data_IF_597696387937
#
_entry.id   IF_597696387937
#
_cell.length_a   1.000
_cell.length_b   1.000
_cell.length_c   1.000
_cell.angle_alpha   90.00
_cell.angle_beta   90.00
_cell.angle_gamma   90.00
#
_symmetry.space_group_name_H-M   'P 1'
#
loop_
_entity.id
_entity.type
_entity.pdbx_description
1 polymer ?
#
# COMPACT_ATOMS: atom_id res chain seq x y z
N UNK A 1 0.15 -3.58 35.93
CA UNK A 1 -0.74 -2.03 35.27
C UNK A 1 0.00 -1.02 36.75
N UNK A 2 0.91 -0.98 37.09
CA UNK A 2 2.09 -0.22 37.87
C UNK A 2 3.19 0.59 36.82
N UNK A 3 3.33 -0.35 36.19
CA UNK A 3 4.31 0.15 35.14
C UNK A 3 4.54 0.93 33.71
N UNK A 4 2.79 0.47 33.28
CA UNK A 4 2.33 1.36 32.62
C UNK A 4 2.00 2.84 33.01
N UNK A 5 1.57 3.18 34.03
CA UNK A 5 1.15 4.14 34.45
C UNK A 5 2.61 4.93 35.17
N UNK A 6 3.80 4.82 35.67
CA UNK A 6 4.71 5.13 35.33
C UNK A 6 5.66 5.56 34.24
N UNK A 7 5.39 4.91 33.27
CA UNK A 7 5.66 5.33 31.75
C UNK A 7 4.86 6.27 31.05
N UNK A 8 4.05 6.33 31.39
CA UNK A 8 2.74 7.58 31.02
C UNK A 8 3.39 8.62 31.41
N UNK A 9 3.34 8.40 32.84
CA UNK A 9 3.84 9.84 33.93
C UNK A 9 5.08 10.69 33.21
N UNK A 10 6.42 9.75 32.46
CA UNK A 10 7.41 10.01 32.23
C UNK A 10 7.56 10.34 30.89
N UNK A 11 6.55 9.90 30.08
CA UNK A 11 6.00 9.97 28.77
C UNK A 11 5.28 11.88 28.39
N UNK A 12 5.06 12.02 29.48
CA UNK A 12 4.35 13.37 29.61
C UNK A 12 4.92 14.35 30.29
N UNK A 13 5.93 14.18 31.10
CA UNK A 13 6.36 14.89 31.62
C UNK A 13 8.06 15.01 30.86
N UNK A 14 8.34 13.85 30.15
CA UNK A 14 9.32 14.38 28.90
C UNK A 14 8.94 14.99 28.00
N UNK A 15 7.81 14.97 27.35
CA UNK A 15 7.43 15.49 25.79
C UNK A 15 5.93 16.50 26.12
N UNK A 16 5.60 16.41 26.52
CA UNK A 16 4.00 17.39 26.29
C UNK A 16 4.28 18.53 27.49
N UNK A 17 5.18 18.48 28.72
CA UNK A 17 5.50 19.84 29.55
C UNK A 17 6.18 20.79 28.87
N UNK A 18 7.51 20.14 28.40
CA UNK A 18 8.50 20.78 27.49
C UNK A 18 7.80 21.70 25.98
N UNK A 19 6.78 20.99 25.50
CA UNK A 19 6.12 21.70 24.61
C UNK A 19 5.27 22.79 24.71
N UNK A 20 4.41 22.80 25.69
CA UNK A 20 3.64 23.29 26.17
C UNK A 20 4.14 25.13 26.63
N UNK A 21 5.26 24.96 27.11
CA UNK A 21 6.20 26.10 27.53
C UNK A 21 7.35 26.11 26.38
N UNK A 22 7.16 25.62 25.07
CA UNK A 22 7.92 26.13 23.66
C UNK A 22 6.56 27.03 23.35
N UNK A 23 6.08 26.48 23.17
CA UNK A 23 4.19 27.54 22.79
C UNK A 23 3.99 28.30 23.32
N UNK A 24 4.08 28.86 24.55
CA UNK A 24 4.04 29.79 25.19
C UNK A 24 5.33 30.84 24.45
N UNK A 25 6.51 30.27 24.58
CA UNK A 25 7.81 31.10 24.76
C UNK A 25 7.78 31.20 23.37
N UNK A 26 7.45 30.68 22.20
CA UNK A 26 7.20 31.32 20.63
C UNK A 26 6.08 32.15 20.53
N UNK A 27 4.91 31.72 21.06
CA UNK A 27 3.26 33.09 20.77
C UNK A 27 3.98 34.07 21.23
N UNK A 28 4.79 34.73 22.63
CA UNK A 28 5.70 35.56 23.49
C UNK A 28 6.24 36.46 22.43
N UNK A 29 7.45 35.79 21.36
CA UNK A 29 8.49 35.99 20.46
C UNK A 29 7.52 35.99 18.87
N UNK A 30 6.67 36.20 18.53
CA UNK A 30 5.51 36.08 17.61
C UNK A 30 5.38 37.69 17.41
N UNK A 31 5.05 38.89 18.63
CA UNK A 31 4.79 40.19 18.83
C UNK A 31 5.94 40.92 17.98
N UNK A 32 7.27 40.62 18.04
CA UNK A 32 8.19 41.17 17.77
C UNK A 32 8.77 40.51 16.40
N UNK A 33 8.23 39.76 15.77
CA UNK A 33 9.16 39.80 14.39
C UNK A 33 8.29 39.98 12.70
N UNK A 34 9.18 39.94 11.87
CA UNK A 34 8.12 40.16 10.56
C UNK A 34 7.48 39.45 9.91
N UNK A 35 6.63 39.56 9.07
CA UNK A 35 5.57 39.62 8.66
C UNK A 35 5.51 38.06 7.98
N UNK A 36 6.94 37.86 7.02
CA UNK A 36 7.04 36.24 7.10
C UNK A 36 7.51 35.91 8.07
N UNK A 37 8.41 35.97 8.74
CA UNK A 37 8.87 35.34 9.56
C UNK A 37 7.68 34.65 10.92
N UNK A 38 6.11 35.83 10.68
CA UNK A 38 4.91 34.97 11.07
C UNK A 38 4.74 33.75 10.45
N UNK A 39 4.58 34.31 9.13
CA UNK A 39 3.62 32.65 8.62
C UNK A 39 4.69 31.81 8.77
N UNK A 40 5.67 31.29 8.45
CA UNK A 40 6.46 30.41 8.93
C UNK A 40 6.33 30.05 10.54
N UNK A 41 6.28 30.45 11.63
CA UNK A 41 6.06 30.31 12.89
C UNK A 41 4.89 29.69 13.03
N UNK A 42 3.71 30.11 12.84
CA UNK A 42 2.20 29.64 12.57
C UNK A 42 2.23 28.49 11.93
N UNK A 43 2.79 28.44 10.49
CA UNK A 43 2.32 26.87 10.16
C UNK A 43 3.60 25.87 10.79
N UNK A 44 4.42 26.12 11.48
CA UNK A 44 4.44 25.04 12.53
C UNK A 44 4.61 24.70 13.84
N UNK A 45 3.79 25.81 14.08
CA UNK A 45 2.48 25.76 15.16
C UNK A 45 1.37 24.71 14.83
N UNK A 46 0.72 24.49 13.69
CA UNK A 46 -0.28 24.33 13.14
C UNK A 46 0.72 22.80 12.55
N UNK A 47 1.57 22.80 12.15
CA UNK A 47 2.01 21.51 12.12
C UNK A 47 2.33 20.72 13.15
N UNK A 48 2.66 21.48 14.25
CA UNK A 48 2.93 20.71 15.90
C UNK A 48 1.83 20.30 16.64
N UNK A 49 0.68 21.35 16.46
CA UNK A 49 -0.63 20.85 16.70
C UNK A 49 -1.90 20.07 16.45
N UNK A 50 -1.31 19.57 14.79
CA UNK A 50 -1.72 18.34 14.13
C UNK A 50 -0.82 17.61 14.61
N UNK A 51 0.45 17.31 15.30
CA UNK A 51 1.44 15.78 15.39
C UNK A 51 0.40 15.31 16.63
N UNK A 52 0.35 16.39 18.02
CA UNK A 52 -0.08 16.65 18.66
C UNK A 52 -1.63 15.60 18.46
N UNK A 53 -2.47 16.44 17.77
CA UNK A 53 -4.01 15.69 17.77
C UNK A 53 -4.25 14.72 16.95
N UNK A 54 -2.73 13.84 15.81
CA UNK A 54 -2.97 12.43 15.56
C UNK A 54 -1.99 11.77 15.88
N UNK A 55 -0.70 12.23 16.73
CA UNK A 55 0.22 11.22 17.35
C UNK A 55 -0.55 10.33 18.24
N UNK A 56 -0.87 8.71 18.15
CA UNK A 56 -1.03 8.04 18.96
C UNK A 56 -0.55 6.79 18.98
N UNK A 57 0.15 7.16 20.28
CA UNK A 57 1.00 5.63 20.54
C UNK A 57 0.58 4.35 20.69
N UNK A 58 0.65 3.87 19.64
CA UNK A 58 0.32 2.58 19.97
C UNK A 58 0.88 1.79 20.75
N UNK A 59 0.36 0.87 21.56
CA UNK A 59 1.09 -0.36 22.21
C UNK A 59 1.21 -1.21 22.02
N UNK A 60 -0.30 -1.36 21.40
CA UNK A 60 -0.16 -2.94 20.78
C UNK A 60 -0.25 -3.06 19.18
N UNK A 61 0.45 -4.12 18.91
CA UNK A 61 0.84 -4.33 17.61
C UNK A 61 -0.76 -4.61 16.42
N UNK A 62 -1.27 -3.60 16.06
CA UNK A 62 -2.70 -3.71 15.13
C UNK A 62 -1.81 -3.93 13.46
N UNK A 63 -2.68 -5.02 12.95
CA UNK A 63 -1.76 -5.60 11.51
C UNK A 63 -2.36 -4.20 10.65
N UNK A 64 -1.49 -4.06 9.43
CA UNK A 64 -1.50 -2.91 8.64
C UNK A 64 -1.53 -3.56 7.26
N UNK A 65 -2.52 -4.16 6.84
CA UNK A 65 -2.70 -4.44 5.30
C UNK A 65 -1.78 -3.59 4.59
N UNK A 66 -2.01 -2.26 4.77
CA UNK A 66 -1.68 -1.44 3.61
C UNK A 66 -0.17 -1.54 3.84
N UNK A 67 0.70 -1.82 4.79
CA UNK A 67 1.72 -1.53 4.69
C UNK A 67 2.87 -2.56 4.00
N UNK A 68 3.52 -1.99 3.28
CA UNK A 68 4.23 -2.90 2.30
C UNK A 68 4.92 -4.01 3.34
N UNK A 69 5.29 -5.20 2.84
CA UNK A 69 5.65 -6.63 3.85
C UNK A 69 7.00 -6.14 3.69
N UNK A 70 7.92 -5.56 4.81
CA UNK A 70 9.39 -5.49 5.56
C UNK A 70 9.54 -7.18 4.86
N UNK A 71 10.16 -7.41 4.07
CA UNK A 71 11.20 -8.52 2.95
C UNK A 71 12.24 -8.31 3.75
N UNK A 72 12.83 -9.86 4.57
CA UNK A 72 14.04 -9.93 5.32
C UNK A 72 14.89 -9.34 4.16
N UNK A 73 15.76 -9.17 4.60
CA UNK A 73 17.24 -8.87 3.44
C UNK A 73 17.88 -9.98 3.38
N UNK A 74 17.74 -10.95 1.67
CA UNK A 74 18.35 -12.12 1.49
C UNK A 74 19.31 -13.23 2.19
N UNK A 75 20.26 -11.87 3.14
CA UNK A 75 21.82 -12.67 3.43
C UNK A 75 21.23 -12.56 4.79
N UNK A 76 20.47 -11.31 5.44
CA UNK A 76 20.92 -10.79 6.87
C UNK A 76 20.50 -12.34 7.44
N UNK A 77 21.27 -13.38 8.38
CA UNK A 77 20.91 -14.25 9.34
C UNK A 77 20.31 -14.15 10.13
N UNK A 78 20.02 -12.92 10.91
CA UNK A 78 19.72 -12.63 11.64
C UNK A 78 18.04 -12.47 11.40
N UNK A 79 18.11 -11.90 10.33
CA UNK A 79 16.51 -11.71 9.60
C UNK A 79 15.62 -13.16 9.45
N UNK A 80 16.34 -14.24 9.50
CA UNK A 80 15.78 -15.67 9.65
C UNK A 80 14.98 -15.97 10.76
N UNK A 81 13.71 -14.65 10.94
CA UNK A 81 12.67 -15.35 11.90
C UNK A 81 11.89 -16.40 11.32
N UNK A 82 11.56 -16.80 12.72
CA UNK A 82 10.51 -18.20 13.24
C UNK A 82 9.76 -18.47 12.22
N UNK A 83 9.53 -19.46 11.74
CA UNK A 83 8.41 -19.75 10.51
C UNK A 83 6.96 -19.08 10.69
N UNK A 84 6.87 -19.55 12.15
CA UNK A 84 5.68 -19.24 12.25
C UNK A 84 4.86 -18.06 12.79
N UNK A 85 4.61 -17.66 11.48
CA UNK A 85 3.38 -16.14 11.78
C UNK A 85 1.85 -16.75 11.71
N UNK A 86 1.83 -16.04 13.39
CA UNK A 86 -0.09 -16.21 13.76
C UNK A 86 -0.75 -16.59 12.29
N UNK A 87 -1.29 -17.54 12.49
CA UNK A 87 -2.62 -17.97 11.31
C UNK A 87 -3.28 -16.79 10.94
N UNK A 88 -4.06 -16.36 11.57
CA UNK A 88 -5.02 -14.83 11.77
C UNK A 88 -4.28 -13.79 10.67
N UNK A 89 -2.91 -13.41 11.00
CA UNK A 89 -2.55 -12.45 10.30
C UNK A 89 -1.88 -13.05 8.47
N UNK A 90 -1.79 -14.19 8.49
CA UNK A 90 -1.46 -14.52 7.46
C UNK A 90 -2.95 -14.74 6.11
N UNK A 91 -3.60 -15.48 7.02
CA UNK A 91 -5.52 -14.66 6.72
C UNK A 91 -5.85 -13.71 5.85
N UNK A 92 -5.48 -12.93 7.39
CA UNK A 92 -5.48 -11.31 6.30
C UNK A 92 -4.92 -10.72 5.37
N UNK A 93 -3.48 -11.00 5.47
CA UNK A 93 -2.65 -10.47 4.00
C UNK A 93 -3.66 -11.48 2.96
N UNK A 94 -3.67 -12.62 3.07
CA UNK A 94 -4.31 -13.49 1.81
C UNK A 94 -5.83 -12.55 1.67
N UNK A 95 -7.03 -12.76 2.63
CA UNK A 95 -8.08 -11.82 2.15
C UNK A 95 -8.19 -10.44 1.77
N UNK A 96 -6.79 -9.64 2.41
CA UNK A 96 -6.35 -8.34 1.21
C UNK A 96 -6.10 -8.98 0.38
N UNK A 97 -5.15 -9.70 -0.10
CA UNK A 97 -4.38 -9.66 -1.26
C UNK A 97 -5.38 -10.15 -2.25
N UNK A 98 -6.97 -10.51 -1.98
CA UNK A 98 -7.52 -11.33 -2.61
C UNK A 98 -8.49 -10.45 -2.98
N UNK A 99 -8.98 -9.38 -2.10
CA UNK A 99 -10.18 -8.67 -2.33
C UNK A 99 -10.20 -7.64 -3.11
N UNK A 100 -11.05 -8.01 -3.90
CA UNK A 100 -11.62 -6.45 -4.76
C UNK A 100 -12.03 -5.04 -4.51
N UNK A 101 -11.80 -4.08 -4.58
CA UNK A 101 -12.07 -2.34 -3.98
C UNK A 101 -13.77 -2.77 -3.62
N UNK A 102 -14.13 -3.56 -4.74
CA UNK A 102 -16.09 -3.88 -4.23
C UNK A 102 -15.91 -4.38 -3.14
N UNK A 103 -15.16 -5.24 -2.65
CA UNK A 103 -15.34 -6.58 -1.00
C UNK A 103 -14.74 -5.35 -0.30
N UNK A 104 -14.04 -4.53 -0.18
CA UNK A 104 -13.54 -3.95 0.88
C UNK A 104 -14.33 -2.40 1.25
N UNK A 105 -15.24 -1.57 0.23
CA UNK A 105 -15.31 -0.48 0.28
C UNK A 105 -16.64 -0.53 -0.43
N UNK A 106 -17.87 0.32 0.32
CA UNK A 106 -18.96 0.22 -0.41
C UNK A 106 -19.33 1.43 -1.80
N UNK A 107 -18.39 1.88 -1.81
CA UNK A 107 -18.26 2.98 -2.84
C UNK A 107 -17.28 3.33 -3.31
N UNK A 108 -16.47 3.42 -4.59
CA UNK A 108 -15.78 3.85 -5.32
C UNK A 108 -14.83 5.09 -4.73
N UNK A 109 -13.68 5.19 -4.21
CA UNK A 109 -12.98 6.15 -3.37
C UNK A 109 -12.24 6.98 -4.48
N UNK A 110 -12.11 6.21 -5.54
CA UNK A 110 -10.95 6.83 -6.57
C UNK A 110 -11.17 6.63 -7.95
N UNK A 111 -11.92 7.98 -8.96
CA UNK A 111 -12.24 7.96 -10.27
C UNK A 111 -12.08 6.95 -10.83
N UNK A 112 -10.46 6.22 -11.08
CA UNK A 112 -10.33 4.89 -11.67
C UNK A 112 -10.82 3.78 -11.44
N UNK A 113 -11.47 3.73 -9.94
CA UNK A 113 -12.44 2.84 -9.38
C UNK A 113 -14.05 3.02 -9.93
N UNK A 114 -14.15 3.97 -10.13
CA UNK A 114 -15.26 4.54 -10.82
C UNK A 114 -15.51 3.76 -12.22
N UNK A 115 -14.79 3.57 -12.91
CA UNK A 115 -14.41 2.91 -14.63
C UNK A 115 -15.21 1.60 -14.56
N UNK A 116 -14.71 1.01 -13.33
CA UNK A 116 -14.71 -0.57 -13.17
C UNK A 116 -15.61 -0.77 -11.95
N UNK A 117 -16.38 -0.07 -11.39
CA UNK A 117 -17.67 -0.09 -10.17
C UNK A 117 -18.93 -0.63 -10.67
N UNK A 118 -19.75 -0.08 -12.05
CA UNK A 118 -20.67 -0.36 -12.26
C UNK A 118 -19.97 -1.62 -13.35
N UNK A 119 -19.80 -2.63 -13.56
CA UNK A 119 -18.78 -3.57 -14.34
C UNK A 119 -20.31 -4.66 -15.00
N UNK A 120 -21.53 -3.90 -14.80
CA UNK A 120 -22.59 -4.26 -15.49
C UNK A 120 -22.96 -3.46 -16.90
N UNK A 121 -22.29 -3.64 -18.04
CA UNK A 121 -22.37 -2.52 -19.13
C UNK A 121 -23.83 -2.67 -19.34
N UNK A 122 -24.14 -1.71 -19.59
CA UNK A 122 -25.84 -1.09 -19.80
C UNK A 122 -26.38 -2.11 -21.25
N UNK A 123 -25.58 -2.62 -22.22
CA UNK A 123 -25.91 -3.72 -23.22
C UNK A 123 -24.29 -4.69 -22.91
N UNK A 124 -25.24 -5.53 -22.47
CA UNK A 124 -23.88 -6.86 -22.42
C UNK A 124 -24.19 -7.40 -23.69
N UNK A 125 -23.59 -6.98 -24.44
CA UNK A 125 -23.45 -7.51 -26.31
C UNK A 125 -23.12 -9.02 -26.07
N UNK A 126 -22.23 -9.48 -25.32
CA UNK A 126 -21.70 -10.72 -25.34
C UNK A 126 -22.78 -12.42 -25.08
N UNK A 127 -23.58 -11.81 -24.23
CA UNK A 127 -24.64 -12.53 -24.30
C UNK A 127 -25.81 -12.21 -26.06
N UNK A 128 -26.02 -11.08 -26.44
CA UNK A 128 -26.76 -11.00 -27.66
C UNK A 128 -25.98 -11.67 -28.44
N UNK A 129 -26.41 -13.21 -29.29
CA UNK A 129 -25.92 -13.73 -29.99
C UNK A 129 -25.88 -12.73 -32.12
N UNK A 130 -26.98 -12.15 -31.60
CA UNK A 130 -27.44 -11.18 -33.07
C UNK A 130 -26.53 -9.96 -33.25
N UNK A 131 -25.58 -9.40 -32.26
CA UNK A 131 -24.65 -8.50 -31.96
C UNK A 131 -23.09 -9.02 -31.49
N UNK A 132 -22.92 -10.00 -31.52
CA UNK A 132 -21.47 -10.66 -30.88
C UNK A 132 -21.22 -11.47 -32.08
N UNK A 133 -20.03 -11.08 -32.76
CA UNK A 133 -19.39 -11.59 -34.14
C UNK A 133 -17.95 -11.27 -33.50
N UNK A 134 -17.44 -12.41 -32.88
CA UNK A 134 -16.26 -12.28 -32.45
C UNK A 134 -15.55 -12.72 -34.07
N UNK A 135 -14.61 -12.61 -34.44
CA UNK A 135 -13.69 -13.24 -35.48
C UNK A 135 -12.69 -13.82 -34.82
N UNK A 136 -12.65 -15.01 -34.45
CA UNK A 136 -11.61 -15.99 -33.68
C UNK A 136 -10.69 -16.14 -34.17
N UNK A 137 -10.27 -15.64 -35.42
CA UNK A 137 -9.00 -15.80 -36.40
C UNK A 137 -9.09 -15.58 -38.20
N UNK A 138 -8.02 -14.20 -38.06
CA UNK A 138 -7.71 -14.14 -39.91
C UNK A 138 -7.23 -15.37 -40.23
N UNK A 139 -7.53 -15.01 -41.73
CA UNK A 139 -7.17 -15.94 -42.55
C UNK A 139 -5.87 -16.16 -42.30
N UNK A 140 -4.94 -15.17 -42.08
CA UNK A 140 -3.14 -15.00 -42.04
C UNK A 140 -2.86 -15.58 -40.39
N UNK A 141 -3.80 -15.61 -39.79
CA UNK A 141 -3.45 -15.84 -38.65
C UNK A 141 -3.67 -17.09 -39.08
N UNK A 142 -4.64 -17.97 -39.65
CA UNK A 142 -5.11 -19.73 -39.67
C UNK A 142 -3.78 -20.56 -40.24
N UNK A 143 -3.41 -19.41 -41.41
CA UNK A 143 -2.24 -19.99 -42.99
C UNK A 143 -1.14 -19.96 -41.79
N UNK A 144 -0.79 -18.90 -40.46
CA UNK A 144 0.73 -18.73 -39.97
C UNK A 144 0.34 -19.87 -39.00
N UNK A 145 -0.73 -20.52 -38.37
CA UNK A 145 -0.96 -21.70 -37.53
C UNK A 145 -0.54 -22.75 -38.72
N UNK A 146 -1.16 -23.04 -39.57
CA UNK A 146 -1.40 -24.46 -40.33
C UNK A 146 0.53 -24.09 -41.02
N UNK A 147 1.27 -23.33 -41.61
CA UNK A 147 2.68 -23.30 -41.53
C UNK A 147 3.72 -23.75 -40.64
N UNK A 148 3.10 -23.44 -39.19
CA UNK A 148 3.60 -24.00 -37.75
C UNK A 148 3.50 -24.88 -37.43
N UNK A 149 2.76 -25.88 -38.18
CA UNK A 149 2.51 -27.56 -37.56
C UNK A 149 3.87 -27.92 -38.81
N UNK A 150 3.64 -27.77 -39.94
CA UNK A 150 5.32 -28.08 -41.03
C UNK A 150 6.05 -27.88 -40.24
N UNK A 151 6.48 -26.77 -39.90
CA UNK A 151 7.80 -26.23 -39.04
C UNK A 151 8.44 -27.34 -38.17
N UNK A 152 9.03 -27.85 -38.28
CA UNK A 152 10.11 -28.74 -37.59
C UNK A 152 10.70 -27.83 -36.30
N UNK A 153 10.58 -27.57 -35.04
CA UNK A 153 11.13 -27.28 -33.90
C UNK A 153 12.80 -27.94 -34.40
N UNK A 154 13.27 -27.30 -34.24
CA UNK A 154 14.42 -27.70 -33.79
C UNK A 154 14.62 -27.82 -32.20
N UNK A 155 15.51 -28.95 -31.46
CA UNK A 155 15.44 -29.51 -30.09
C UNK A 155 16.10 -28.26 -29.55
N UNK A 156 15.43 -27.19 -28.42
CA UNK A 156 16.61 -26.34 -27.84
C UNK A 156 17.85 -26.72 -27.56
N UNK A 157 19.06 -26.03 -27.82
CA UNK A 157 20.40 -26.40 -27.71
C UNK A 157 20.95 -26.78 -26.19
N UNK A 158 21.05 -28.32 -26.05
CA UNK A 158 21.06 -29.03 -25.18
C UNK A 158 22.73 -29.11 -24.26
N UNK A 159 23.52 -28.72 -25.20
CA UNK A 159 24.81 -28.40 -24.74
C UNK A 159 25.23 -27.07 -23.99
N UNK A 160 26.35 -27.81 -23.40
CA UNK A 160 27.01 -26.75 -22.60
C UNK A 160 27.88 -25.66 -23.07
N UNK A 161 27.16 -24.09 -23.33
CA UNK A 161 27.92 -23.62 -23.73
C UNK A 161 29.46 -23.03 -24.15
N UNK A 162 30.04 -23.36 -23.21
CA UNK A 162 31.40 -23.46 -22.98
C UNK A 162 32.06 -24.86 -22.88
N UNK A 163 33.32 -24.78 -23.26
CA UNK A 163 34.06 -26.19 -22.92
C UNK A 163 34.97 -25.62 -22.01
N UNK A 164 34.63 -27.03 -20.93
CA UNK A 164 35.93 -26.96 -19.99
C UNK A 164 36.93 -27.19 -20.13
#
# INVERSE_FOLDING_TARGET
>A
KACVKIIKLLIVIVYLLPFELFCRRVRKRMRSLDKRNKNALVLIIEAANREKKYFKVYQEFTANPKSENVTPKFYARHDCLRTDAPQEYIELCKRYVSSTPRDRVSYPETVNQWYGWNATLLSDVRNNRRLHFPSTSTADIKLASEMKKFLRKERPFQGIPFKV
#
